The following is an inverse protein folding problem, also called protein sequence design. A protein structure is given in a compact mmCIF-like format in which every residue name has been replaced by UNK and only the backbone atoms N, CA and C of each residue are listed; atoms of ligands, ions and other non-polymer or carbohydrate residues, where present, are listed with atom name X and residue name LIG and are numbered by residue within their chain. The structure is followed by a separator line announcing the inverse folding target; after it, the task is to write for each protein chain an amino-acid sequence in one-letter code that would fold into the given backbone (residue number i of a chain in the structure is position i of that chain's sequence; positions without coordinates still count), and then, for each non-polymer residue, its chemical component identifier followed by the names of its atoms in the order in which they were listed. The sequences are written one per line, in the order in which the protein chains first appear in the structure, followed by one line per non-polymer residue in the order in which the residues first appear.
data_IF_911745012592
#
_entry.id   IF_911745012592
#
_cell.length_a   1.000
_cell.length_b   1.000
_cell.length_c   1.000
_cell.angle_alpha   90.00
_cell.angle_beta   90.00
_cell.angle_gamma   90.00
#
_symmetry.space_group_name_H-M   'P 1'
#
loop_
_entity.id
_entity.type
_entity.pdbx_description
1 polymer ?
2 non-polymer ?
3 water ?
#
# COMPACT_ATOMS: atom_id res chain seq x y z
N UNK A 10 -21.63 -15.56 13.87
CA UNK A 10 -21.47 -14.88 15.16
C UNK A 10 -22.59 -13.86 15.33
N UNK A 11 -23.61 -14.18 16.17
CA UNK A 11 -24.76 -13.29 16.42
C UNK A 11 -24.38 -11.98 17.15
N UNK A 12 -23.11 -11.81 17.55
CA UNK A 12 -22.64 -10.57 18.15
C UNK A 12 -22.45 -9.45 17.11
N UNK A 13 -22.65 -9.75 15.81
CA UNK A 13 -22.47 -8.83 14.71
C UNK A 13 -23.62 -8.99 13.74
N UNK A 14 -24.06 -7.89 13.16
CA UNK A 14 -25.13 -7.92 12.17
C UNK A 14 -24.60 -7.23 10.91
N UNK A 15 -24.41 -7.99 9.81
CA UNK A 15 -23.88 -7.45 8.55
C UNK A 15 -24.91 -6.59 7.84
N UNK A 16 -24.53 -5.37 7.45
CA UNK A 16 -25.46 -4.43 6.82
C UNK A 16 -25.11 -4.05 5.39
N UNK A 17 -23.88 -4.33 4.95
CA UNK A 17 -23.44 -4.01 3.61
C UNK A 17 -22.21 -4.84 3.27
N UNK A 18 -22.02 -5.08 1.99
CA UNK A 18 -20.84 -5.80 1.51
C UNK A 18 -19.84 -4.74 1.11
N UNK A 19 -18.63 -4.81 1.66
CA UNK A 19 -17.56 -3.87 1.31
C UNK A 19 -16.79 -4.40 0.08
N UNK A 20 -16.58 -5.70 0.02
CA UNK A 20 -15.87 -6.32 -1.09
C UNK A 20 -15.91 -7.83 -1.06
N UNK A 21 -15.71 -8.44 -2.23
CA UNK A 21 -15.69 -9.90 -2.34
C UNK A 21 -14.58 -10.32 -3.31
N UNK A 22 -14.05 -11.54 -3.13
CA UNK A 22 -13.00 -12.06 -3.99
C UNK A 22 -12.28 -13.27 -3.44
N UNK A 23 -10.97 -13.33 -3.71
CA UNK A 23 -10.09 -14.41 -3.25
C UNK A 23 -10.08 -14.46 -1.71
N UNK A 24 -10.10 -13.27 -1.08
CA UNK A 24 -10.12 -13.07 0.37
C UNK A 24 -11.43 -13.42 1.06
N UNK A 25 -12.31 -14.16 0.40
CA UNK A 25 -13.62 -14.46 0.95
C UNK A 25 -14.51 -13.26 0.76
N UNK A 26 -14.95 -12.63 1.87
CA UNK A 26 -15.81 -11.46 1.78
C UNK A 26 -15.57 -10.52 2.98
N UNK A 27 -15.63 -9.21 2.75
CA UNK A 27 -15.53 -8.25 3.84
C UNK A 27 -16.88 -7.52 3.92
N UNK A 28 -17.49 -7.49 5.12
CA UNK A 28 -18.78 -6.82 5.34
C UNK A 28 -18.68 -5.66 6.33
N UNK A 29 -19.53 -4.66 6.17
CA UNK A 29 -19.66 -3.58 7.15
C UNK A 29 -20.75 -4.15 8.06
N UNK A 30 -20.49 -4.19 9.37
CA UNK A 30 -21.42 -4.79 10.31
C UNK A 30 -21.58 -3.94 11.57
N UNK A 31 -22.68 -4.16 12.31
CA UNK A 31 -22.93 -3.49 13.59
C UNK A 31 -22.31 -4.40 14.68
N UNK A 32 -21.46 -3.86 15.55
CA UNK A 32 -20.87 -4.59 16.66
C UNK A 32 -21.91 -4.44 17.75
N UNK A 33 -22.84 -5.40 17.82
CA UNK A 33 -23.96 -5.37 18.72
C UNK A 33 -23.60 -5.31 20.20
N UNK A 34 -22.46 -5.88 20.59
CA UNK A 34 -22.04 -5.86 21.99
C UNK A 34 -21.30 -4.58 22.37
N UNK A 35 -20.74 -3.85 21.39
CA UNK A 35 -20.00 -2.63 21.68
C UNK A 35 -20.69 -1.35 21.21
N UNK A 36 -21.89 -1.12 21.72
CA UNK A 36 -22.65 0.09 21.43
C UNK A 36 -23.15 0.27 20.01
N UNK A 37 -23.14 -0.81 19.24
CA UNK A 37 -23.60 -0.75 17.85
C UNK A 37 -22.67 0.00 16.93
N UNK A 38 -21.37 0.07 17.27
CA UNK A 38 -20.42 0.75 16.38
C UNK A 38 -20.22 -0.08 15.10
N UNK A 39 -19.84 0.56 14.00
CA UNK A 39 -19.57 -0.18 12.77
C UNK A 39 -18.20 -0.83 12.90
N UNK A 40 -18.07 -1.98 12.27
CA UNK A 40 -16.84 -2.75 12.16
C UNK A 40 -16.76 -3.32 10.73
N UNK A 41 -15.58 -3.75 10.32
CA UNK A 41 -15.39 -4.43 9.05
C UNK A 41 -15.12 -5.90 9.41
N UNK A 42 -15.98 -6.85 9.00
CA UNK A 42 -15.80 -8.27 9.31
C UNK A 42 -15.30 -8.98 8.08
N UNK A 43 -14.12 -9.55 8.14
CA UNK A 43 -13.54 -10.28 7.03
C UNK A 43 -13.76 -11.77 7.26
N UNK A 44 -14.61 -12.40 6.44
CA UNK A 44 -14.87 -13.83 6.52
C UNK A 44 -13.95 -14.50 5.52
N UNK A 45 -13.06 -15.38 5.98
CA UNK A 45 -12.09 -16.06 5.12
C UNK A 45 -12.21 -17.58 5.27
N UNK A 46 -12.55 -18.29 4.19
CA UNK A 46 -12.69 -19.76 4.19
C UNK A 46 -11.34 -20.46 4.46
N UNK A 55 -4.81 -26.00 9.65
CA UNK A 55 -3.69 -25.45 8.88
C UNK A 55 -2.60 -24.83 9.77
N UNK A 56 -1.39 -24.61 9.22
CA UNK A 56 -0.31 -24.02 10.00
C UNK A 56 0.02 -22.61 9.55
N UNK A 57 -0.03 -22.39 8.23
CA UNK A 57 0.26 -21.10 7.59
C UNK A 57 -0.75 -20.05 8.06
N UNK A 58 -2.04 -20.42 8.08
CA UNK A 58 -3.12 -19.54 8.48
C UNK A 58 -3.09 -19.29 9.98
N UNK A 59 -2.86 -20.34 10.79
CA UNK A 59 -2.78 -20.22 12.26
C UNK A 59 -1.67 -19.25 12.65
N UNK A 60 -0.47 -19.43 12.08
CA UNK A 60 0.66 -18.55 12.35
C UNK A 60 0.36 -17.11 11.91
N UNK A 61 -0.30 -16.92 10.76
CA UNK A 61 -0.63 -15.59 10.26
C UNK A 61 -1.56 -14.83 11.17
N UNK A 62 -2.59 -15.49 11.75
CA UNK A 62 -3.50 -14.78 12.64
C UNK A 62 -2.80 -14.49 13.98
N UNK A 63 -1.86 -15.36 14.42
CA UNK A 63 -1.08 -15.13 15.64
C UNK A 63 -0.20 -13.87 15.45
N UNK A 64 0.35 -13.66 14.25
CA UNK A 64 1.14 -12.47 13.95
C UNK A 64 0.22 -11.22 13.98
N UNK A 65 -0.99 -11.32 13.43
CA UNK A 65 -1.96 -10.21 13.45
C UNK A 65 -2.36 -9.82 14.87
N UNK A 66 -2.58 -10.82 15.73
CA UNK A 66 -2.89 -10.58 17.14
C UNK A 66 -1.71 -9.92 17.86
N UNK A 67 -0.47 -10.37 17.56
CA UNK A 67 0.74 -9.79 18.14
C UNK A 67 0.88 -8.31 17.72
N UNK A 68 0.71 -8.00 16.44
CA UNK A 68 0.77 -6.59 15.99
C UNK A 68 -0.26 -5.71 16.68
N UNK A 69 -1.44 -6.27 17.00
CA UNK A 69 -2.50 -5.53 17.65
C UNK A 69 -2.16 -5.15 19.11
N UNK A 70 -1.25 -5.88 19.78
CA UNK A 70 -0.83 -5.52 21.14
C UNK A 70 -0.14 -4.14 21.14
N UNK A 71 0.50 -3.76 20.03
CA UNK A 71 1.18 -2.47 19.95
C UNK A 71 0.20 -1.31 19.76
N UNK A 72 -1.01 -1.59 19.20
CA UNK A 72 -2.05 -0.61 18.90
C UNK A 72 -1.46 0.58 18.13
N UNK A 73 -0.72 0.30 17.03
CA UNK A 73 -0.13 1.39 16.24
C UNK A 73 -1.24 2.28 15.63
N UNK A 74 -1.10 3.63 15.72
CA UNK A 74 -2.17 4.50 15.21
C UNK A 74 -2.33 4.44 13.68
N UNK A 75 -1.36 3.86 12.94
CA UNK A 75 -1.43 3.86 11.50
C UNK A 75 -1.72 2.52 10.85
N UNK A 76 -2.35 1.62 11.60
CA UNK A 76 -2.82 0.33 11.09
C UNK A 76 -4.22 0.13 11.73
N UNK A 77 -5.19 -0.53 11.03
CA UNK A 77 -6.51 -0.72 11.63
C UNK A 77 -6.45 -1.59 12.86
N UNK A 78 -7.29 -1.27 13.86
CA UNK A 78 -7.39 -2.09 15.07
C UNK A 78 -8.04 -3.40 14.69
N UNK A 79 -7.58 -4.49 15.29
CA UNK A 79 -8.15 -5.82 15.16
C UNK A 79 -8.88 -6.01 16.49
N UNK A 80 -10.20 -5.95 16.46
CA UNK A 80 -11.05 -6.06 17.64
C UNK A 80 -11.30 -7.49 18.08
N UNK A 81 -11.38 -8.44 17.15
CA UNK A 81 -11.75 -9.81 17.52
C UNK A 81 -11.38 -10.82 16.44
N UNK A 82 -11.22 -12.09 16.83
CA UNK A 82 -10.96 -13.17 15.88
C UNK A 82 -11.89 -14.34 16.23
N UNK A 83 -12.68 -14.85 15.28
CA UNK A 83 -13.61 -15.95 15.54
C UNK A 83 -13.29 -17.15 14.62
N UNK A 84 -13.45 -18.38 15.13
CA UNK A 84 -13.21 -19.57 14.31
C UNK A 84 -14.42 -20.49 14.32
N UNK A 93 -14.02 -20.57 7.56
CA UNK A 93 -14.45 -20.60 8.96
C UNK A 93 -13.75 -19.54 9.85
N UNK A 94 -12.94 -18.65 9.27
CA UNK A 94 -12.21 -17.66 10.05
C UNK A 94 -12.80 -16.27 9.86
N UNK A 95 -13.12 -15.56 10.95
CA UNK A 95 -13.67 -14.20 10.85
C UNK A 95 -12.82 -13.21 11.63
N UNK A 96 -12.29 -12.18 10.93
CA UNK A 96 -11.49 -11.12 11.56
C UNK A 96 -12.35 -9.88 11.72
N UNK A 97 -12.37 -9.28 12.90
CA UNK A 97 -13.19 -8.10 13.17
C UNK A 97 -12.29 -6.87 13.32
N UNK A 98 -12.42 -5.89 12.41
CA UNK A 98 -11.59 -4.69 12.46
C UNK A 98 -12.42 -3.46 12.76
N UNK A 99 -11.78 -2.36 13.25
CA UNK A 99 -12.54 -1.09 13.35
C UNK A 99 -12.91 -0.66 11.90
N UNK A 100 -14.06 -0.03 11.72
CA UNK A 100 -14.47 0.42 10.40
C UNK A 100 -14.00 1.84 10.17
N UNK A 101 -13.49 2.12 8.98
CA UNK A 101 -13.08 3.45 8.56
C UNK A 101 -13.99 3.79 7.35
N UNK A 102 -14.65 4.96 7.37
CA UNK A 102 -15.60 5.35 6.32
C UNK A 102 -15.07 5.44 4.91
N UNK A 103 -13.79 5.75 4.71
CA UNK A 103 -13.28 5.90 3.34
C UNK A 103 -11.83 5.41 3.14
N UNK A 104 -11.49 5.11 1.89
CA UNK A 104 -10.13 4.74 1.49
C UNK A 104 -9.46 5.96 0.81
N UNK A 105 -8.15 5.88 0.56
CA UNK A 105 -7.41 6.94 -0.10
C UNK A 105 -7.94 7.17 -1.52
N UNK A 106 -8.44 6.12 -2.19
CA UNK A 106 -9.00 6.23 -3.54
C UNK A 106 -10.18 7.25 -3.56
N UNK A 107 -11.16 7.08 -2.68
CA UNK A 107 -12.32 7.95 -2.55
C UNK A 107 -11.89 9.32 -2.09
N UNK A 108 -10.94 9.41 -1.14
CA UNK A 108 -10.42 10.70 -0.70
C UNK A 108 -9.85 11.51 -1.92
N UNK A 109 -9.05 10.86 -2.77
CA UNK A 109 -8.49 11.51 -3.96
C UNK A 109 -9.55 11.86 -5.04
N UNK A 110 -10.62 11.06 -5.14
CA UNK A 110 -11.68 11.31 -6.11
C UNK A 110 -12.54 12.52 -5.69
N UNK A 111 -12.64 12.80 -4.38
CA UNK A 111 -13.50 13.87 -3.91
C UNK A 111 -12.80 15.18 -3.59
N UNK A 112 -11.47 15.20 -3.55
CA UNK A 112 -10.74 16.42 -3.21
C UNK A 112 -10.92 17.47 -4.33
N UNK A 113 -11.37 18.70 -3.97
CA UNK A 113 -11.61 19.71 -5.01
C UNK A 113 -10.32 20.25 -5.64
N UNK A 114 -10.47 20.92 -6.77
CA UNK A 114 -9.34 21.58 -7.44
C UNK A 114 -8.80 22.70 -6.51
N UNK A 115 -7.49 22.97 -6.50
CA UNK A 115 -6.45 22.42 -7.38
C UNK A 115 -5.84 21.09 -6.92
N UNK A 116 -6.44 20.43 -5.93
CA UNK A 116 -5.96 19.14 -5.46
C UNK A 116 -5.68 19.06 -3.97
N UNK A 117 -4.98 17.99 -3.54
CA UNK A 117 -4.64 17.81 -2.14
C UNK A 117 -3.65 18.89 -1.74
N UNK A 118 -3.91 19.61 -0.64
CA UNK A 118 -2.96 20.64 -0.19
C UNK A 118 -1.58 20.05 0.11
N UNK A 119 -0.53 20.75 -0.28
CA UNK A 119 0.88 20.36 -0.13
C UNK A 119 1.20 19.76 1.25
N UNK A 120 0.74 20.39 2.34
CA UNK A 120 1.02 19.91 3.69
C UNK A 120 0.21 18.67 4.08
N UNK A 121 -0.95 18.47 3.43
CA UNK A 121 -1.79 17.31 3.65
C UNK A 121 -1.13 16.11 2.95
N UNK A 122 -0.53 16.32 1.74
CA UNK A 122 0.24 15.27 1.05
C UNK A 122 1.39 14.83 1.97
N UNK A 123 2.11 15.80 2.53
CA UNK A 123 3.23 15.55 3.42
C UNK A 123 2.80 14.75 4.65
N UNK A 124 1.75 15.22 5.34
CA UNK A 124 1.23 14.53 6.51
C UNK A 124 0.77 13.08 6.22
N UNK A 125 -0.03 12.87 5.16
CA UNK A 125 -0.52 11.53 4.85
C UNK A 125 0.63 10.59 4.49
N UNK A 126 1.63 11.10 3.76
CA UNK A 126 2.81 10.32 3.41
C UNK A 126 3.62 9.95 4.64
N UNK A 127 3.72 10.87 5.61
CA UNK A 127 4.45 10.58 6.85
C UNK A 127 3.75 9.45 7.61
N UNK A 128 2.41 9.51 7.73
CA UNK A 128 1.63 8.51 8.45
C UNK A 128 1.65 7.17 7.75
N UNK A 129 1.61 7.19 6.41
CA UNK A 129 1.71 5.98 5.60
C UNK A 129 3.04 5.28 5.88
N UNK A 130 4.13 6.06 5.89
CA UNK A 130 5.46 5.53 6.15
C UNK A 130 5.63 5.08 7.57
N UNK A 131 4.90 5.65 8.52
CA UNK A 131 4.99 5.20 9.92
C UNK A 131 4.31 3.82 10.09
N UNK A 132 3.13 3.67 9.47
CA UNK A 132 2.43 2.40 9.49
C UNK A 132 3.24 1.30 8.81
N UNK A 133 3.92 1.65 7.72
CA UNK A 133 4.75 0.71 6.96
C UNK A 133 6.03 0.34 7.70
N UNK A 134 6.66 1.31 8.36
CA UNK A 134 7.85 1.04 9.17
C UNK A 134 7.45 0.12 10.35
N UNK A 135 6.27 0.37 10.98
CA UNK A 135 5.76 -0.52 12.02
C UNK A 135 5.66 -1.97 11.50
N UNK A 136 5.01 -2.17 10.34
CA UNK A 136 4.90 -3.51 9.75
C UNK A 136 6.27 -4.11 9.42
N UNK A 137 7.14 -3.36 8.75
CA UNK A 137 8.46 -3.86 8.33
C UNK A 137 9.38 -4.19 9.50
N UNK A 138 9.25 -3.43 10.61
CA UNK A 138 10.08 -3.68 11.77
C UNK A 138 9.64 -4.95 12.54
N UNK A 139 8.39 -5.43 12.35
CA UNK A 139 7.89 -6.69 12.92
C UNK A 139 7.72 -7.78 11.83
N UNK A 140 8.61 -7.74 10.83
CA UNK A 140 8.74 -8.55 9.62
C UNK A 140 7.42 -8.96 8.99
N UNK A 141 6.60 -7.96 8.71
CA UNK A 141 5.38 -8.16 7.93
C UNK A 141 5.58 -7.31 6.68
N UNK A 142 5.34 -7.89 5.51
CA UNK A 142 5.41 -7.17 4.25
C UNK A 142 3.95 -7.07 3.80
N UNK A 143 3.48 -5.87 3.46
CA UNK A 143 2.09 -5.69 3.02
C UNK A 143 1.85 -6.43 1.71
N UNK A 144 2.70 -6.20 0.68
CA UNK A 144 2.67 -6.83 -0.66
C UNK A 144 1.57 -6.38 -1.59
N UNK A 145 0.50 -5.73 -1.08
CA UNK A 145 -0.56 -5.27 -1.98
C UNK A 145 -0.99 -3.85 -1.63
N UNK A 146 -0.03 -2.99 -1.28
CA UNK A 146 -0.33 -1.61 -0.92
C UNK A 146 -0.91 -0.83 -2.10
N UNK A 147 -2.05 -0.19 -1.88
CA UNK A 147 -2.74 0.58 -2.89
C UNK A 147 -3.73 1.52 -2.20
N UNK A 148 -4.21 2.56 -2.90
CA UNK A 148 -5.17 3.49 -2.26
C UNK A 148 -6.40 2.80 -1.65
N UNK A 149 -6.79 1.66 -2.20
CA UNK A 149 -7.95 0.88 -1.74
C UNK A 149 -7.77 0.30 -0.36
N UNK A 150 -6.52 0.01 0.07
CA UNK A 150 -6.34 -0.48 1.45
C UNK A 150 -5.57 0.50 2.34
N UNK A 151 -5.53 1.77 1.94
CA UNK A 151 -4.96 2.83 2.75
C UNK A 151 -6.19 3.60 3.16
N UNK A 152 -6.62 3.44 4.41
CA UNK A 152 -7.87 4.04 4.89
C UNK A 152 -7.66 5.42 5.52
N UNK A 153 -8.61 6.31 5.32
CA UNK A 153 -8.53 7.70 5.80
C UNK A 153 -9.65 7.98 6.77
N UNK A 154 -9.33 8.24 8.07
CA UNK A 154 -10.37 8.48 9.05
C UNK A 154 -11.00 9.90 8.89
N UNK A 155 -12.12 10.13 9.58
CA UNK A 155 -12.83 11.41 9.58
C UNK A 155 -11.97 12.55 10.15
N UNK A 156 -10.90 12.22 10.92
CA UNK A 156 -9.97 13.21 11.45
C UNK A 156 -8.67 13.32 10.61
N UNK A 157 -8.61 12.69 9.43
CA UNK A 157 -7.42 12.71 8.57
C UNK A 157 -6.32 11.72 8.92
N UNK A 158 -6.62 10.72 9.75
CA UNK A 158 -5.61 9.71 10.14
C UNK A 158 -5.48 8.58 9.07
N UNK A 159 -4.25 8.13 8.77
CA UNK A 159 -4.04 7.06 7.80
C UNK A 159 -3.99 5.73 8.55
N UNK A 160 -4.74 4.73 8.08
CA UNK A 160 -4.73 3.41 8.69
C UNK A 160 -4.59 2.35 7.62
N UNK A 161 -3.52 1.57 7.69
CA UNK A 161 -3.29 0.47 6.77
C UNK A 161 -4.24 -0.66 7.10
N UNK A 162 -4.80 -1.26 6.07
CA UNK A 162 -5.70 -2.39 6.21
C UNK A 162 -5.34 -3.46 5.13
N UNK A 163 -5.93 -4.68 5.24
CA UNK A 163 -5.79 -5.78 4.30
C UNK A 163 -4.32 -6.23 4.08
N UNK A 164 -3.70 -6.69 5.16
CA UNK A 164 -2.33 -7.20 5.18
C UNK A 164 -2.27 -8.40 6.16
N UNK A 165 -1.21 -9.19 6.08
CA UNK A 165 -0.99 -10.27 7.02
C UNK A 165 -1.53 -11.62 6.62
N UNK A 166 -2.45 -11.65 5.65
CA UNK A 166 -3.05 -12.88 5.20
C UNK A 166 -2.72 -13.14 3.74
N UNK A 167 -2.33 -14.37 3.43
CA UNK A 167 -2.05 -14.75 2.05
C UNK A 167 -3.38 -15.10 1.41
N UNK A 180 -11.32 -4.16 -12.93
CA UNK A 180 -9.91 -4.29 -13.30
C UNK A 180 -9.03 -4.79 -12.11
N UNK A 181 -7.82 -5.29 -12.38
CA UNK A 181 -6.89 -5.74 -11.35
C UNK A 181 -5.83 -4.63 -11.14
N UNK A 182 -4.93 -4.76 -10.15
CA UNK A 182 -3.96 -3.71 -9.98
C UNK A 182 -2.53 -4.16 -9.77
N UNK A 183 -1.87 -4.13 -10.89
CA UNK A 183 -0.45 -4.25 -10.99
C UNK A 183 0.15 -2.83 -10.99
N UNK A 184 -0.67 -1.74 -11.01
CA UNK A 184 -0.23 -0.36 -11.04
C UNK A 184 0.73 0.00 -9.92
N UNK A 185 0.66 -0.68 -8.77
CA UNK A 185 1.54 -0.38 -7.63
C UNK A 185 2.62 -1.44 -7.38
N UNK A 186 2.67 -2.48 -8.21
CA UNK A 186 3.61 -3.59 -8.10
C UNK A 186 5.03 -3.17 -8.45
N UNK A 187 5.99 -3.61 -7.62
CA UNK A 187 7.40 -3.33 -7.83
C UNK A 187 7.94 -4.13 -9.02
N UNK A 188 8.96 -3.60 -9.71
CA UNK A 188 9.55 -4.37 -10.83
C UNK A 188 9.99 -5.79 -10.47
N UNK A 189 10.54 -6.01 -9.28
CA UNK A 189 11.01 -7.33 -8.87
C UNK A 189 9.86 -8.32 -8.65
N UNK A 190 8.62 -7.82 -8.40
CA UNK A 190 7.44 -8.70 -8.29
C UNK A 190 6.99 -9.08 -9.71
N UNK A 191 6.98 -8.10 -10.62
CA UNK A 191 6.62 -8.26 -12.03
C UNK A 191 7.55 -9.23 -12.74
N UNK A 192 8.84 -9.16 -12.40
CA UNK A 192 9.88 -10.04 -12.94
C UNK A 192 9.91 -11.42 -12.30
N UNK A 193 9.22 -11.59 -11.16
CA UNK A 193 9.13 -12.80 -10.35
C UNK A 193 10.49 -13.20 -9.78
N UNK A 194 11.28 -12.21 -9.29
CA UNK A 194 12.59 -12.52 -8.73
C UNK A 194 12.70 -12.40 -7.21
N UNK A 195 12.14 -11.33 -6.61
CA UNK A 195 12.26 -11.13 -5.15
C UNK A 195 11.02 -10.48 -4.56
N UNK A 196 10.77 -10.72 -3.27
CA UNK A 196 9.54 -10.29 -2.64
C UNK A 196 9.76 -9.73 -1.22
N UNK A 197 10.91 -9.09 -0.95
CA UNK A 197 11.21 -8.59 0.40
C UNK A 197 10.44 -7.25 0.75
N UNK A 198 10.69 -6.60 1.91
CA UNK A 198 10.06 -5.35 2.28
C UNK A 198 10.17 -4.21 1.23
N UNK A 199 11.23 -4.10 0.38
CA UNK A 199 11.28 -2.96 -0.57
C UNK A 199 10.12 -2.90 -1.55
N UNK A 200 9.41 -4.01 -1.74
CA UNK A 200 8.24 -4.13 -2.59
C UNK A 200 7.17 -3.06 -2.19
N UNK A 201 7.04 -2.77 -0.89
CA UNK A 201 6.08 -1.79 -0.39
C UNK A 201 6.53 -0.36 -0.57
N UNK A 202 7.83 -0.11 -0.59
CA UNK A 202 8.39 1.23 -0.79
C UNK A 202 8.24 1.66 -2.24
N UNK A 203 8.29 0.70 -3.21
CA UNK A 203 7.97 1.04 -4.59
C UNK A 203 6.48 1.50 -4.65
N UNK A 204 5.57 0.73 -4.02
CA UNK A 204 4.15 1.05 -3.94
C UNK A 204 3.93 2.44 -3.33
N UNK A 205 4.65 2.75 -2.23
CA UNK A 205 4.64 4.08 -1.60
C UNK A 205 5.01 5.17 -2.61
N UNK A 206 6.06 4.95 -3.41
CA UNK A 206 6.47 5.92 -4.43
C UNK A 206 5.36 6.17 -5.46
N UNK A 207 4.68 5.09 -5.91
CA UNK A 207 3.58 5.23 -6.86
C UNK A 207 2.45 6.05 -6.25
N UNK A 208 2.12 5.78 -4.99
CA UNK A 208 1.07 6.45 -4.26
C UNK A 208 1.40 7.92 -4.01
N UNK A 209 2.66 8.23 -3.68
CA UNK A 209 3.17 9.57 -3.42
C UNK A 209 2.96 10.41 -4.68
N UNK A 210 3.34 9.86 -5.85
CA UNK A 210 3.15 10.55 -7.12
C UNK A 210 1.65 10.78 -7.38
N UNK A 211 0.83 9.76 -7.12
CA UNK A 211 -0.61 9.83 -7.33
C UNK A 211 -1.34 10.84 -6.43
N UNK A 212 -0.78 11.16 -5.27
CA UNK A 212 -1.38 12.17 -4.39
C UNK A 212 -1.31 13.57 -5.04
N UNK A 213 -0.27 13.80 -5.88
CA UNK A 213 -0.16 15.05 -6.61
C UNK A 213 -1.02 14.98 -7.90
N UNK A 214 -0.83 13.93 -8.73
CA UNK A 214 -1.50 13.81 -10.02
C UNK A 214 -2.98 13.57 -9.95
N UNK A 215 -3.43 12.87 -8.89
CA UNK A 215 -4.78 12.37 -8.73
C UNK A 215 -5.17 11.44 -9.89
N UNK A 216 -4.19 10.67 -10.37
CA UNK A 216 -4.29 9.65 -11.40
C UNK A 216 -3.05 8.77 -11.30
N UNK A 217 -3.20 7.45 -11.49
CA UNK A 217 -2.03 6.56 -11.34
C UNK A 217 -0.86 6.92 -12.24
N UNK A 218 0.36 6.81 -11.70
CA UNK A 218 1.58 7.09 -12.42
C UNK A 218 1.83 6.04 -13.50
N UNK A 219 1.68 4.75 -13.17
CA UNK A 219 1.96 3.64 -14.08
C UNK A 219 0.74 2.75 -14.21
N UNK A 220 -0.09 3.02 -15.22
CA UNK A 220 -1.32 2.26 -15.43
C UNK A 220 -1.15 1.21 -16.54
N UNK A 221 -0.58 0.06 -16.19
CA UNK A 221 -0.40 -1.03 -17.15
C UNK A 221 -1.56 -1.98 -17.16
N UNK A 222 -1.69 -2.79 -18.22
CA UNK A 222 -2.79 -3.76 -18.33
C UNK A 222 -2.36 -5.23 -18.17
N UNK A 223 -1.10 -5.48 -17.84
CA UNK A 223 -0.53 -6.81 -17.71
C UNK A 223 0.86 -6.66 -17.04
N UNK A 224 1.46 -7.76 -16.58
CA UNK A 224 2.76 -7.72 -15.93
C UNK A 224 3.87 -7.13 -16.80
N UNK A 225 3.86 -7.44 -18.11
CA UNK A 225 4.89 -6.94 -19.02
C UNK A 225 4.62 -5.51 -19.44
N UNK A 226 3.36 -5.14 -19.63
CA UNK A 226 3.01 -3.77 -19.97
C UNK A 226 3.31 -2.82 -18.77
N UNK A 227 3.07 -3.30 -17.54
CA UNK A 227 3.36 -2.54 -16.33
C UNK A 227 4.87 -2.22 -16.24
N UNK A 228 5.71 -3.24 -16.46
CA UNK A 228 7.14 -3.07 -16.41
C UNK A 228 7.65 -2.13 -17.52
N UNK A 229 7.09 -2.24 -18.71
CA UNK A 229 7.44 -1.35 -19.81
C UNK A 229 7.09 0.10 -19.51
N UNK A 230 5.88 0.35 -18.98
CA UNK A 230 5.48 1.69 -18.58
C UNK A 230 6.35 2.24 -17.45
N UNK A 231 6.82 1.37 -16.54
CA UNK A 231 7.74 1.82 -15.48
C UNK A 231 9.07 2.30 -16.13
N UNK A 232 9.69 1.46 -16.94
CA UNK A 232 10.97 1.76 -17.59
C UNK A 232 10.89 2.91 -18.58
N UNK A 233 9.70 3.17 -19.15
CA UNK A 233 9.51 4.35 -20.01
C UNK A 233 9.78 5.64 -19.23
N UNK A 234 9.58 5.63 -17.90
CA UNK A 234 9.80 6.78 -17.04
C UNK A 234 11.19 6.79 -16.36
N UNK A 235 11.55 5.70 -15.66
CA UNK A 235 12.82 5.66 -14.92
C UNK A 235 14.02 5.27 -15.75
N UNK A 236 13.80 4.80 -16.99
CA UNK A 236 14.87 4.34 -17.87
C UNK A 236 15.32 2.91 -17.58
N UNK A 237 16.08 2.33 -18.49
CA UNK A 237 16.58 0.98 -18.30
C UNK A 237 17.65 1.03 -17.25
N UNK A 238 17.64 0.13 -16.25
CA UNK A 238 18.72 0.16 -15.24
C UNK A 238 20.00 -0.46 -15.83
N UNK A 239 21.09 -0.39 -15.08
CA UNK A 239 22.33 -1.02 -15.50
C UNK A 239 22.15 -2.53 -15.58
N UNK A 240 22.84 -3.17 -16.50
CA UNK A 240 22.79 -4.61 -16.72
C UNK A 240 23.00 -5.40 -15.39
N UNK A 241 23.84 -4.87 -14.48
CA UNK A 241 24.11 -5.47 -13.17
C UNK A 241 22.96 -5.33 -12.16
N UNK A 242 22.04 -4.39 -12.40
CA UNK A 242 20.84 -4.20 -11.58
C UNK A 242 19.68 -5.10 -12.06
N UNK A 243 19.80 -5.77 -13.22
CA UNK A 243 18.76 -6.64 -13.72
C UNK A 243 18.91 -7.98 -13.01
N UNK A 244 17.81 -8.53 -12.48
CA UNK A 244 17.91 -9.79 -11.75
C UNK A 244 18.33 -10.93 -12.67
N UNK A 245 19.23 -11.78 -12.18
CA UNK A 245 19.70 -12.92 -12.97
C UNK A 245 18.65 -14.02 -12.95
N UNK A 246 18.62 -14.82 -14.02
CA UNK A 246 17.69 -15.95 -14.13
C UNK A 246 16.22 -15.63 -13.84
N UNK A 247 15.63 -14.77 -14.68
CA UNK A 247 14.21 -14.43 -14.74
C UNK A 247 13.77 -14.63 -16.20
N UNK A 248 12.48 -14.82 -16.45
CA UNK A 248 11.99 -15.05 -17.81
C UNK A 248 12.25 -13.84 -18.71
N UNK A 249 11.99 -12.63 -18.19
CA UNK A 249 12.16 -11.37 -18.92
C UNK A 249 13.55 -10.73 -18.80
N UNK A 250 14.31 -10.70 -19.90
CA UNK A 250 15.62 -10.03 -19.85
C UNK A 250 15.49 -8.52 -20.09
N UNK A 251 16.56 -7.78 -19.77
CA UNK A 251 16.63 -6.33 -20.00
C UNK A 251 16.38 -5.99 -21.47
N UNK A 252 16.90 -6.84 -22.38
CA UNK A 252 16.80 -6.78 -23.83
C UNK A 252 15.35 -6.70 -24.34
N UNK A 253 14.38 -7.25 -23.55
CA UNK A 253 12.98 -7.20 -23.96
C UNK A 253 12.38 -5.78 -23.89
N UNK A 254 13.07 -4.86 -23.22
CA UNK A 254 12.68 -3.47 -23.06
C UNK A 254 13.84 -2.61 -23.59
N UNK A 257 14.96 2.86 -24.02
CA UNK A 257 14.30 3.51 -22.91
C UNK A 257 15.27 4.33 -22.09
N UNK A 258 14.99 5.62 -22.01
CA UNK A 258 15.81 6.59 -21.31
C UNK A 258 14.99 7.24 -20.19
N UNK A 259 15.63 7.55 -19.06
CA UNK A 259 14.95 8.20 -17.95
C UNK A 259 14.41 9.57 -18.36
N UNK A 260 13.19 9.88 -17.92
CA UNK A 260 12.56 11.16 -18.19
C UNK A 260 12.51 11.97 -16.87
N UNK A 261 12.54 13.31 -16.90
CA UNK A 261 12.46 14.09 -15.66
C UNK A 261 11.15 13.78 -14.97
N UNK A 262 11.18 13.29 -13.72
CA UNK A 262 9.96 12.87 -13.03
C UNK A 262 8.95 14.01 -12.89
N UNK A 263 9.41 15.28 -12.87
CA UNK A 263 8.52 16.44 -12.77
C UNK A 263 7.59 16.59 -14.01
N UNK A 264 7.92 15.92 -15.12
CA UNK A 264 7.06 15.90 -16.30
C UNK A 264 5.73 15.16 -15.99
N UNK A 265 5.77 14.17 -15.09
CA UNK A 265 4.65 13.35 -14.68
C UNK A 265 4.04 13.79 -13.35
N UNK A 266 4.81 14.45 -12.50
CA UNK A 266 4.36 14.95 -11.21
C UNK A 266 4.76 16.43 -11.22
N UNK A 267 3.94 17.29 -11.83
CA UNK A 267 4.31 18.72 -11.99
C UNK A 267 4.34 19.53 -10.71
N UNK A 268 3.50 19.18 -9.76
CA UNK A 268 3.33 19.94 -8.52
C UNK A 268 4.40 19.68 -7.45
N UNK A 269 5.22 18.63 -7.62
CA UNK A 269 6.20 18.22 -6.63
C UNK A 269 7.40 19.17 -6.48
N UNK A 270 7.81 19.40 -5.23
CA UNK A 270 8.97 20.23 -4.86
C UNK A 270 10.29 19.42 -5.01
N UNK A 271 11.45 20.07 -4.80
CA UNK A 271 12.77 19.44 -4.95
C UNK A 271 13.04 18.29 -3.95
N UNK A 272 12.66 18.50 -2.68
CA UNK A 272 12.83 17.52 -1.60
C UNK A 272 11.88 16.32 -1.78
N UNK A 273 10.67 16.60 -2.24
CA UNK A 273 9.68 15.58 -2.55
C UNK A 273 10.11 14.72 -3.72
N UNK A 274 10.77 15.34 -4.72
CA UNK A 274 11.30 14.69 -5.89
C UNK A 274 12.42 13.74 -5.50
N UNK A 275 13.31 14.16 -4.59
CA UNK A 275 14.42 13.36 -4.13
C UNK A 275 13.90 12.11 -3.41
N UNK A 276 12.90 12.27 -2.53
CA UNK A 276 12.28 11.13 -1.84
C UNK A 276 11.52 10.23 -2.83
N UNK A 277 10.74 10.81 -3.76
CA UNK A 277 10.03 10.03 -4.78
C UNK A 277 10.96 9.10 -5.58
N UNK A 278 12.10 9.64 -6.07
CA UNK A 278 13.06 8.83 -6.84
C UNK A 278 13.75 7.75 -6.00
N UNK A 279 13.97 8.01 -4.71
CA UNK A 279 14.55 7.02 -3.80
C UNK A 279 13.57 5.83 -3.58
N UNK A 280 12.25 6.07 -3.71
CA UNK A 280 11.24 5.01 -3.61
C UNK A 280 11.17 4.29 -4.95
N UNK A 281 11.21 5.05 -6.07
CA UNK A 281 11.11 4.46 -7.41
C UNK A 281 12.47 4.04 -7.97
N UNK A 282 13.29 3.37 -7.17
CA UNK A 282 14.60 2.87 -7.60
C UNK A 282 14.38 1.42 -8.05
N UNK A 283 14.85 1.06 -9.26
CA UNK A 283 14.63 -0.26 -9.80
C UNK A 283 15.17 -1.38 -8.92
N UNK A 284 16.42 -1.25 -8.44
CA UNK A 284 17.04 -2.29 -7.63
C UNK A 284 16.53 -2.21 -6.18
N UNK A 285 15.86 -3.29 -5.69
CA UNK A 285 15.33 -3.25 -4.32
C UNK A 285 16.35 -3.01 -3.20
N UNK A 286 17.60 -3.50 -3.38
CA UNK A 286 18.67 -3.30 -2.38
C UNK A 286 19.09 -1.82 -2.31
N UNK A 287 18.88 -1.05 -3.40
CA UNK A 287 19.24 0.38 -3.41
C UNK A 287 18.04 1.30 -3.10
N UNK A 288 16.82 0.76 -3.03
CA UNK A 288 15.61 1.51 -2.74
C UNK A 288 15.61 1.97 -1.29
N UNK A 289 15.12 3.19 -1.00
CA UNK A 289 15.09 3.66 0.38
C UNK A 289 14.14 2.75 1.24
N UNK A 290 14.42 2.61 2.54
CA UNK A 290 13.56 1.82 3.42
C UNK A 290 12.51 2.80 4.02
N UNK A 291 11.45 2.28 4.66
CA UNK A 291 10.45 3.13 5.31
C UNK A 291 11.07 3.87 6.50
N UNK A 292 12.03 3.23 7.21
CA UNK A 292 12.70 3.86 8.35
C UNK A 292 13.54 5.07 7.93
N UNK A 293 14.39 4.93 6.91
CA UNK A 293 15.17 6.07 6.38
C UNK A 293 14.28 7.13 5.77
N UNK A 294 13.18 6.71 5.12
CA UNK A 294 12.25 7.67 4.50
C UNK A 294 11.67 8.61 5.54
N UNK A 295 11.35 8.09 6.73
CA UNK A 295 10.83 8.90 7.82
C UNK A 295 11.75 10.05 8.23
N UNK A 296 13.07 9.90 8.01
CA UNK A 296 14.08 10.93 8.30
C UNK A 296 14.49 11.77 7.10
N UNK A 297 13.82 11.63 5.96
CA UNK A 297 14.18 12.37 4.76
C UNK A 297 13.93 13.86 5.00
N UNK A 298 14.78 14.75 4.43
CA UNK A 298 14.55 16.20 4.57
C UNK A 298 13.17 16.74 4.17
N UNK A 299 12.42 16.00 3.34
CA UNK A 299 11.07 16.35 2.91
C UNK A 299 10.13 16.49 4.12
N UNK A 300 10.34 15.67 5.16
CA UNK A 300 9.47 15.68 6.33
C UNK A 300 9.87 16.69 7.44
N UNK A 301 11.01 17.37 7.28
CA UNK A 301 11.50 18.31 8.29
C UNK A 301 10.73 19.63 8.33
X LIG B 1 -10.53 -2.73 8.06
X LIG B 1 -11.36 -1.98 7.31
X LIG B 1 -11.94 -0.89 7.89
X LIG B 1 -12.81 -0.10 7.27
X LIG B 1 -13.09 -0.43 6.00
X LIG B 1 -14.05 0.32 5.40
X LIG B 1 -14.26 0.48 3.98
X LIG B 1 -15.61 1.13 3.76
X LIG B 1 -16.66 0.38 4.37
X LIG B 1 -15.88 1.29 2.27
X LIG B 1 -14.84 2.21 1.78
X LIG B 1 -15.20 3.17 0.51
X LIG B 1 -16.46 3.78 0.80
X LIG B 1 -13.99 4.42 0.44
X LIG B 1 -15.09 2.36 -0.67
X LIG B 1 -13.48 1.65 1.85
X LIG B 1 -13.15 1.30 3.32
X LIG B 1 -12.57 -1.47 5.30
X LIG B 1 -11.71 -2.26 5.95
X LIG B 1 -11.20 -3.42 5.18
X LIG B 1 -10.69 -4.53 5.87
X LIG B 1 -10.19 -5.60 5.18
X LIG B 1 -9.66 -6.64 5.86
X LIG B 1 -10.17 -5.65 3.81
X LIG B 1 -9.69 -6.62 2.91
X LIG B 1 -11.19 -3.44 3.78
X LIG B 1 -10.67 -4.55 3.12
X LIG B 1 -10.49 -4.87 1.76
X LIG B 1 -10.87 -4.04 0.59
X LIG B 1 -10.00 -2.81 0.48
X LIG B 1 -12.35 -3.73 0.58
X LIG B 1 -9.89 -6.11 1.72
X LIG B 1 -9.60 -6.81 0.45
#
# INVERSE_FOLDING_TARGET
MEKDGLCRADQQYECVAEIGVGAYGTVFKARDLKNGGRFVALKRVRVQTGEEGMPLSTIREVAVLRHLETFEHPNVVRLFDVCTVSRTDRETKLTLVFEHVDQDLRTYLDKVPEPGVPTETIKDMMFQLLRGLDFLHSHRVVHRDLKPENILVTSSGQIKLADFGLARIYSFQMALTSVVVTLWYRAPEVLLQSSYATPVDLWSVGCIFAEMFRRKPLFRGSSDVDQLGKILDVIGLPGEEDWPRDVALPRQAFHSKSAQPIEKFVTDIDELGKDLLLKCLTFNPAKRISAYSALSHPYFQHHHHHH
A1CIF F1 C12 C13 N2 C14 N4 C15 C19 O C18 N5 S O2 C20 O1 C17 C16 N3 C11 C8 C9 C10 F C2 N C7 C3 N1 C4 C6 C5 C1 C
#
